data_IF_252678485972
#
_entry.id   IF_252678485972
#
_cell.length_a   1.000
_cell.length_b   1.000
_cell.length_c   1.000
_cell.angle_alpha   90.00
_cell.angle_beta   90.00
_cell.angle_gamma   90.00
#
_symmetry.space_group_name_H-M   'P 1'
#
loop_
_entity.id
_entity.type
_entity.pdbx_description
1 polymer ?
#
# COMPACT_ATOMS: atom_id res chain seq x y z
N UNK A 1 4.86 28.16 -29.10
CA UNK A 1 3.95 28.51 -30.46
C UNK A 1 3.52 27.17 -30.73
N UNK A 2 2.75 26.35 -30.53
CA UNK A 2 1.68 25.13 -30.91
C UNK A 2 0.71 25.73 -31.56
N UNK A 3 1.67 24.88 -33.31
CA UNK A 3 0.76 24.99 -34.35
C UNK A 3 -0.92 24.31 -34.15
N UNK A 4 -1.94 24.79 -34.15
CA UNK A 4 -3.29 24.41 -33.90
C UNK A 4 -3.64 22.98 -35.02
N UNK A 5 -3.36 23.64 -36.05
CA UNK A 5 -3.03 22.01 -37.33
C UNK A 5 -2.19 20.59 -37.18
N UNK A 6 -1.60 20.81 -35.65
CA UNK A 6 -0.40 19.98 -35.37
C UNK A 6 -0.89 19.01 -34.02
N UNK A 7 -1.70 20.13 -33.35
CA UNK A 7 -2.88 19.39 -32.04
C UNK A 7 -3.79 18.50 -32.66
N UNK A 8 -4.72 19.00 -33.53
CA UNK A 8 -5.56 18.17 -34.38
C UNK A 8 -4.89 16.74 -34.90
N UNK A 9 -4.48 17.03 -35.63
CA UNK A 9 -3.48 15.53 -36.35
C UNK A 9 -2.73 14.78 -34.92
N UNK A 10 -2.26 15.32 -33.41
CA UNK A 10 -1.98 14.38 -32.80
C UNK A 10 -2.92 13.98 -32.18
N UNK A 11 -4.09 14.87 -32.02
CA UNK A 11 -5.54 14.20 -30.83
C UNK A 11 -5.84 13.04 -31.97
N UNK A 12 -6.23 12.81 -33.20
CA UNK A 12 -6.02 11.74 -34.48
C UNK A 12 -5.32 10.78 -34.26
N UNK A 13 -4.33 10.90 -34.37
CA UNK A 13 -3.50 9.73 -34.13
C UNK A 13 -3.90 9.22 -32.50
N UNK A 14 -3.79 10.09 -31.60
CA UNK A 14 -3.56 9.25 -30.46
C UNK A 14 -4.76 8.55 -30.35
N UNK A 15 -6.31 9.02 -30.74
CA UNK A 15 -7.44 8.67 -30.38
C UNK A 15 -7.28 7.09 -31.60
N UNK A 16 -6.86 6.88 -32.61
CA UNK A 16 -6.66 6.20 -33.71
C UNK A 16 -5.80 5.16 -33.47
N UNK A 17 -5.22 5.30 -33.16
CA UNK A 17 -3.19 4.44 -32.80
C UNK A 17 -3.41 3.63 -31.19
N UNK A 18 -3.33 2.77 -31.77
CA UNK A 18 -2.94 2.10 -30.04
C UNK A 18 -3.71 0.51 -30.24
N UNK A 19 -3.42 -0.52 -29.22
CA UNK A 19 -3.70 -2.00 -28.67
C UNK A 19 -5.47 -1.75 -29.23
N UNK A 20 -6.18 -0.85 -28.60
CA UNK A 20 -7.82 -0.54 -28.17
C UNK A 20 -7.82 -1.57 -27.26
N UNK A 21 -7.07 -2.14 -26.25
CA UNK A 21 -6.66 -2.97 -25.20
C UNK A 21 -7.61 -2.06 -23.82
N UNK A 22 -8.33 -2.92 -23.58
CA UNK A 22 -9.12 -2.21 -22.13
C UNK A 22 -8.55 -2.12 -21.25
N UNK A 23 -8.74 -1.23 -20.58
CA UNK A 23 -7.88 -0.70 -19.40
C UNK A 23 -8.72 -0.61 -17.80
N UNK A 24 -8.53 -1.06 -16.49
CA UNK A 24 -9.52 -0.46 -15.74
C UNK A 24 -8.37 0.40 -15.25
N UNK A 25 -9.28 1.20 -14.39
CA UNK A 25 -8.82 2.03 -13.74
C UNK A 25 -9.30 2.05 -11.93
N UNK A 26 -8.31 1.42 -11.06
CA UNK A 26 -8.52 1.41 -9.94
C UNK A 26 -8.42 3.35 -9.01
N UNK A 27 -9.32 3.44 -8.45
CA UNK A 27 -8.84 4.46 -7.62
C UNK A 27 -8.48 4.20 -6.15
N UNK A 28 -8.54 2.86 -5.59
CA UNK A 28 -8.30 2.24 -4.25
C UNK A 28 -7.11 1.24 -4.02
N UNK A 29 -6.58 1.15 -3.08
CA UNK A 29 -5.66 -0.02 -3.55
C UNK A 29 -5.94 -0.91 -2.46
N UNK A 30 -5.52 -1.80 -2.40
CA UNK A 30 -6.20 -3.43 -1.83
C UNK A 30 -6.34 -3.91 -3.19
N UNK A 31 -6.84 -5.32 -3.16
CA UNK A 31 -7.64 -6.51 -3.81
C UNK A 31 -8.28 -5.79 -4.62
N UNK A 32 -7.92 -5.62 -5.82
CA UNK A 32 -9.57 -4.98 -7.06
C UNK A 32 -8.82 -5.74 -8.35
N UNK A 33 -10.01 -5.71 -9.25
CA UNK A 33 -9.82 -6.70 -10.93
C UNK A 33 -8.56 -7.69 -10.22
N UNK A 34 -8.67 -8.99 -9.27
CA UNK A 34 -8.01 -10.26 -9.52
C UNK A 34 -6.39 -9.97 -9.30
N UNK A 35 -6.01 -8.64 -8.94
CA UNK A 35 -4.36 -8.20 -8.34
C UNK A 35 -4.64 -7.57 -7.07
N UNK A 36 -3.89 -7.62 -6.29
CA UNK A 36 -3.27 -6.50 -5.28
C UNK A 36 -2.43 -5.07 -5.33
N UNK A 37 -3.23 -4.55 -5.37
CA UNK A 37 -3.00 -2.50 -5.93
C UNK A 37 -1.97 -1.85 -4.51
N UNK A 38 -1.13 -1.58 -4.69
CA UNK A 38 -0.03 -1.04 -3.61
C UNK A 38 -0.52 -0.03 -3.49
N UNK A 39 -0.04 0.99 -2.65
CA UNK A 39 -0.22 2.28 -2.44
C UNK A 39 1.10 2.99 -3.12
N UNK A 40 1.93 2.54 -3.82
CA UNK A 40 2.59 3.31 -4.55
C UNK A 40 2.57 2.73 -6.34
N UNK A 41 1.66 2.38 -6.71
CA UNK A 41 1.07 1.64 -7.79
C UNK A 41 1.67 0.17 -8.28
N UNK A 42 2.47 -0.21 -7.21
CA UNK A 42 2.87 -1.19 -7.84
C UNK A 42 1.29 -2.74 -7.63
N UNK A 43 1.34 -3.53 -8.65
CA UNK A 43 0.35 -4.59 -8.91
C UNK A 43 1.28 -5.97 -8.80
N UNK A 44 0.39 -5.95 -7.57
CA UNK A 44 1.23 -7.61 -7.56
C UNK A 44 -0.26 -8.65 -7.50
N UNK A 45 0.33 -9.72 -8.79
CA UNK A 45 -0.58 -10.71 -9.12
C UNK A 45 -0.66 -10.37 -11.11
N UNK A 46 -1.82 -11.40 -11.18
CA UNK A 46 -1.90 -10.97 -13.04
C UNK A 46 -3.56 -10.82 -12.84
N UNK A 47 -3.73 -9.58 -13.00
CA UNK A 47 -5.72 -8.73 -13.61
C UNK A 47 -5.33 -9.20 -15.35
N UNK A 48 -7.19 -9.88 -15.26
CA UNK A 48 -7.45 -9.87 -16.57
C UNK A 48 -6.95 -9.04 -17.54
N UNK A 49 -7.38 -7.48 -16.82
CA UNK A 49 -7.22 -6.43 -18.06
C UNK A 49 -5.94 -5.66 -17.23
N UNK A 50 -5.24 -5.08 -17.76
CA UNK A 50 -4.07 -3.91 -17.70
C UNK A 50 -4.89 -3.11 -16.44
N UNK A 51 -4.28 -2.90 -15.25
CA UNK A 51 -5.32 -1.98 -14.07
C UNK A 51 -4.32 -0.51 -14.23
N UNK A 52 -4.88 0.68 -14.46
CA UNK A 52 -4.19 1.37 -13.77
C UNK A 52 -4.71 2.22 -12.28
N UNK A 53 -3.85 2.65 -11.53
CA UNK A 53 -3.80 2.78 -10.40
C UNK A 53 -3.76 4.51 -10.32
N UNK A 54 -4.98 5.31 -10.19
CA UNK A 54 -5.24 6.54 -10.27
C UNK A 54 -5.18 7.09 -8.65
N UNK A 55 -5.10 6.16 -7.93
CA UNK A 55 -5.65 7.21 -6.76
C UNK A 55 -3.99 7.58 -6.19
N UNK A 56 -4.53 9.01 -5.43
CA UNK A 56 -3.60 9.99 -4.59
C UNK A 56 -3.20 9.29 -3.20
N UNK A 57 -2.17 8.26 -3.12
CA UNK A 57 -1.91 7.96 -1.61
C UNK A 57 -0.77 8.91 -1.53
N UNK A 58 -1.37 9.67 0.05
CA UNK A 58 0.08 10.44 0.59
C UNK A 58 0.99 9.31 1.41
N UNK A 59 0.65 7.98 1.56
CA UNK A 59 1.64 7.07 2.24
C UNK A 59 2.08 6.44 0.79
N UNK A 60 2.00 6.81 -0.36
CA UNK A 60 2.90 6.10 -1.05
C UNK A 60 4.55 5.96 -1.22
N UNK A 61 4.99 7.49 -0.87
CA UNK A 61 6.81 7.59 -0.64
C UNK A 61 6.55 6.80 0.61
N UNK A 62 6.50 6.29 1.44
CA UNK A 62 6.62 5.12 2.72
C UNK A 62 6.68 4.17 2.28
N UNK A 63 5.68 3.65 1.26
CA UNK A 63 5.71 2.16 0.43
C UNK A 63 7.66 1.84 0.21
N UNK A 64 7.87 1.08 0.87
CA UNK A 64 9.75 1.24 0.16
C UNK A 64 9.88 0.08 0.30
N UNK A 65 11.30 -0.49 0.08
CA UNK A 65 11.88 -1.72 0.18
C UNK A 65 13.35 -1.67 0.67
N UNK A 66 13.44 -2.09 2.22
CA UNK A 66 15.01 -1.62 2.79
C UNK A 66 15.65 -3.63 3.17
N UNK A 67 16.49 -3.88 2.67
CA UNK A 67 16.84 -4.97 2.99
C UNK A 67 16.18 -6.26 2.48
N UNK A 68 15.83 -7.29 3.15
CA UNK A 68 15.22 -8.30 2.73
C UNK A 68 14.29 -9.32 3.68
N UNK A 69 13.02 -9.97 3.23
CA UNK A 69 12.60 -10.78 4.08
C UNK A 69 13.11 -11.62 5.13
N UNK A 70 14.32 -12.13 5.38
CA UNK A 70 15.24 -12.90 6.10
C UNK A 70 15.79 -12.07 6.61
N UNK A 71 16.19 -10.74 6.38
CA UNK A 71 17.19 -9.95 7.15
C UNK A 71 15.33 -9.10 8.11
N UNK A 72 14.92 -8.86 7.82
CA UNK A 72 13.30 -8.59 8.25
C UNK A 72 13.20 -9.56 9.32
N UNK A 73 13.04 -10.90 8.75
CA UNK A 73 12.75 -11.69 9.71
C UNK A 73 14.09 -12.31 11.09
N UNK A 74 14.71 -12.26 11.01
CA UNK A 74 15.84 -12.43 11.68
C UNK A 74 16.78 -11.49 12.82
N UNK A 75 16.23 -9.88 12.44
CA UNK A 75 16.81 -8.73 13.06
C UNK A 75 15.45 -7.76 13.91
N UNK A 76 14.34 -7.98 13.39
CA UNK A 76 13.50 -7.49 13.80
C UNK A 76 12.06 -8.48 14.27
N UNK A 77 11.35 -9.61 14.00
CA UNK A 77 10.03 -10.27 13.99
C UNK A 77 11.13 -11.03 15.15
N UNK A 78 12.38 -11.40 15.19
CA UNK A 78 13.10 -12.62 16.31
C UNK A 78 13.07 -11.85 17.39
N UNK A 79 13.19 -10.26 17.36
CA UNK A 79 13.21 -9.89 18.85
C UNK A 79 11.87 -9.43 19.05
N UNK A 80 10.58 -9.37 18.18
CA UNK A 80 9.21 -9.40 18.85
C UNK A 80 8.57 -10.59 19.64
N UNK A 81 9.50 -11.95 19.82
CA UNK A 81 9.12 -12.93 20.22
C UNK A 81 8.97 -12.87 21.67
N UNK A 82 7.64 -13.20 22.00
CA UNK A 82 7.82 -13.32 24.02
C UNK A 82 6.88 -11.44 23.78
N UNK A 83 7.25 -10.38 23.36
CA UNK A 83 6.67 -9.18 23.10
C UNK A 83 5.22 -9.37 22.37
N UNK A 84 4.36 -9.71 23.59
CA UNK A 84 2.59 -10.08 22.82
C UNK A 84 1.99 -8.65 22.32
N UNK A 85 2.50 -7.35 22.29
CA UNK A 85 1.58 -6.21 21.78
C UNK A 85 2.64 -6.55 20.48
N UNK A 86 4.06 -5.97 20.10
CA UNK A 86 4.82 -6.50 19.01
C UNK A 86 4.02 -7.57 17.96
N UNK A 87 3.79 -8.83 18.72
CA UNK A 87 3.60 -9.70 17.99
C UNK A 87 2.38 -9.93 17.31
N UNK A 88 0.85 -9.19 18.34
CA UNK A 88 -0.12 -8.94 17.92
C UNK A 88 0.22 -7.49 16.83
N UNK A 89 0.80 -6.55 17.01
CA UNK A 89 0.84 -5.94 15.91
C UNK A 89 1.45 -6.30 14.40
N UNK A 90 2.71 -6.82 14.64
CA UNK A 90 2.80 -8.00 13.03
C UNK A 90 1.74 -8.81 12.77
N UNK A 91 1.14 -9.74 13.51
CA UNK A 91 -0.11 -10.24 13.46
C UNK A 91 -1.50 -9.56 12.42
N UNK A 92 -0.97 -8.37 12.87
CA UNK A 92 -2.81 -7.29 12.19
C UNK A 92 -2.17 -7.02 10.92
N UNK A 93 -0.96 -6.52 11.15
CA UNK A 93 0.04 -6.09 9.71
C UNK A 93 -0.46 -6.79 8.72
N UNK A 94 0.59 -8.48 8.67
CA UNK A 94 0.14 -9.43 8.34
C UNK A 94 -0.91 -9.92 7.77
N UNK A 95 -2.25 -9.81 8.62
CA UNK A 95 -3.37 -9.73 7.94
C UNK A 95 -4.18 -9.31 7.03
N UNK A 96 -3.67 -7.87 7.00
CA UNK A 96 -4.49 -6.47 6.17
C UNK A 96 -4.41 -7.41 4.79
N UNK A 97 -3.74 -7.75 3.91
CA UNK A 97 -3.64 -8.05 2.76
C UNK A 97 -4.67 -9.55 2.86
N UNK A 98 -4.20 -10.37 3.53
CA UNK A 98 -5.12 -11.21 3.89
C UNK A 98 -6.76 -11.39 4.09
N UNK A 99 -7.55 -10.19 4.58
CA UNK A 99 -9.06 -10.45 5.27
C UNK A 99 -9.70 -9.82 3.66
N UNK A 100 -9.42 -9.42 2.61
CA UNK A 100 -9.62 -9.23 1.41
C UNK A 100 -10.03 -11.06 0.50
N UNK A 101 -8.66 -11.49 0.38
CA UNK A 101 -9.08 -12.85 -0.21
C UNK A 101 -10.03 -13.91 0.52
N UNK A 102 -10.17 -13.61 1.76
CA UNK A 102 -11.35 -14.53 3.24
C UNK A 102 -12.44 -13.90 2.99
N UNK A 103 -12.78 -12.63 2.27
CA UNK A 103 -14.38 -11.86 2.43
C UNK A 103 -14.74 -11.60 4.02
N UNK A 104 -13.50 -11.24 4.81
CA UNK A 104 -13.41 -11.12 5.94
C UNK A 104 -13.76 -9.51 6.48
N UNK A 105 -14.66 -9.22 7.25
CA UNK A 105 -14.32 -7.54 7.61
C UNK A 105 -12.86 -6.94 8.23
N UNK A 106 -12.74 -5.89 7.62
CA UNK A 106 -11.66 -4.81 8.24
C UNK A 106 -11.71 -4.75 9.83
N UNK A 107 -10.58 -4.63 10.44
CA UNK A 107 -10.66 -4.42 11.63
C UNK A 107 -9.07 -3.38 12.40
N UNK A 108 -9.50 -2.71 13.58
CA UNK A 108 -8.31 -1.62 13.89
C UNK A 108 -7.70 -2.36 15.39
N UNK A 109 -6.88 -2.38 15.76
CA UNK A 109 -6.13 -2.49 16.82
C UNK A 109 -5.97 -1.29 17.78
N UNK A 110 -5.95 -0.68 19.06
CA UNK A 110 -5.64 0.26 19.47
C UNK A 110 -5.37 0.22 20.70
N UNK A 111 -3.63 0.41 20.75
CA UNK A 111 -2.94 -0.17 21.66
C UNK A 111 -3.35 1.69 22.58
N UNK A 112 -3.88 1.01 23.79
CA UNK A 112 -3.98 1.87 25.14
C UNK A 112 -3.20 1.76 26.34
N UNK A 113 -2.14 2.29 26.58
CA UNK A 113 -1.59 2.50 27.70
C UNK A 113 -0.42 3.89 28.36
N UNK A 114 -0.31 3.62 29.78
CA UNK A 114 1.31 4.97 29.99
C UNK A 114 1.71 5.31 28.75
N UNK A 115 2.20 6.35 29.20
CA UNK A 115 3.32 6.84 27.79
C UNK A 115 4.52 6.07 28.06
N UNK A 116 5.65 6.13 27.03
CA UNK A 116 6.43 4.81 26.58
C UNK A 116 6.36 3.35 27.19
N UNK A 117 5.02 2.91 26.83
CA UNK A 117 4.69 1.78 27.35
C UNK A 117 4.99 0.48 25.84
N UNK A 118 5.94 0.99 24.82
CA UNK A 118 6.30 0.83 23.66
C UNK A 118 5.02 0.99 22.79
N UNK A 119 3.58 1.64 22.69
CA UNK A 119 2.99 1.30 21.47
C UNK A 119 3.33 2.04 20.15
N UNK A 120 4.39 2.86 20.31
CA UNK A 120 4.48 3.48 19.36
C UNK A 120 5.99 2.50 18.39
N UNK A 121 6.50 2.00 19.37
CA UNK A 121 7.38 0.57 18.81
C UNK A 121 6.78 -0.16 18.25
N UNK A 122 5.37 -0.57 18.55
CA UNK A 122 4.26 -2.13 18.31
C UNK A 122 4.29 -1.39 16.92
N UNK A 123 4.06 -0.08 17.05
CA UNK A 123 3.32 0.34 15.56
C UNK A 123 4.12 0.32 14.38
N UNK A 124 5.43 1.06 15.12
CA UNK A 124 6.23 0.62 13.99
C UNK A 124 7.43 -0.19 13.50
N UNK A 125 7.21 -1.38 14.39
CA UNK A 125 7.25 -2.64 13.90
C UNK A 125 6.14 -3.35 13.14
N UNK A 126 4.85 -3.12 13.14
CA UNK A 126 4.13 -3.31 12.26
C UNK A 126 4.17 -2.87 10.88
N UNK A 127 4.44 -1.44 10.98
CA UNK A 127 4.59 -0.52 9.57
C UNK A 127 5.54 -1.12 8.88
N UNK A 128 6.38 -1.87 9.32
CA UNK A 128 8.17 -1.92 8.91
C UNK A 128 7.90 -2.94 8.01
N UNK A 129 7.05 -4.01 8.21
CA UNK A 129 6.74 -5.01 7.05
C UNK A 129 6.23 -4.03 5.49
N UNK A 130 5.52 -2.97 5.24
CA UNK A 130 5.19 -2.26 4.55
C UNK A 130 6.38 -1.11 3.78
N UNK A 131 7.31 -0.72 4.84
CA UNK A 131 8.20 0.54 4.62
C UNK A 131 9.01 0.99 5.54
N UNK A 132 8.90 2.72 5.26
CA UNK A 132 9.51 3.26 6.07
C UNK A 132 8.25 3.83 7.20
N UNK A 133 8.08 3.59 8.62
CA UNK A 133 7.51 3.76 9.30
C UNK A 133 7.59 5.07 9.55
N UNK A 134 8.38 6.02 9.75
CA UNK A 134 8.33 7.84 9.89
C UNK A 134 7.14 8.01 8.79
N UNK A 135 8.13 7.76 7.97
CA UNK A 135 7.07 8.05 5.96
C UNK A 135 5.64 7.24 6.51
N UNK A 136 5.13 6.04 7.11
CA UNK A 136 3.90 5.27 6.91
C UNK A 136 2.96 6.01 7.90
N UNK A 137 3.98 7.08 9.29
CA UNK A 137 2.36 6.80 10.56
C UNK A 137 2.18 8.10 10.17
N UNK A 138 0.63 7.99 9.94
CA UNK A 138 0.08 9.21 10.24
C UNK A 138 -0.62 9.89 11.39
N UNK A 139 -1.17 11.06 12.19
CA UNK A 139 -1.23 11.93 12.82
C UNK A 139 -2.64 11.70 12.53
N UNK A 140 -3.26 12.02 14.01
CA UNK A 140 -4.82 12.37 13.71
C UNK A 140 -4.89 13.64 13.82
N UNK A 141 -3.96 14.36 13.61
CA UNK A 141 -3.72 16.11 13.34
C UNK A 141 -4.06 16.36 11.75
N UNK A 142 -5.57 16.04 11.68
CA UNK A 142 -6.07 16.52 10.23
C UNK A 142 -7.57 16.31 10.51
N UNK A 143 -8.12 16.96 9.16
CA UNK A 143 -9.72 16.86 8.82
C UNK A 143 -9.84 15.15 8.85
N UNK A 144 -11.30 14.82 8.88
CA UNK A 144 -12.02 13.75 7.85
C UNK A 144 -12.31 14.12 6.22
#
# INVERSE_FOLDING_TARGET
TTKSSLRAILADWLQRSGSRELWRVAHATGWQCGAYIMPDGEIIGTPENPVLFSGRSSAAAGYTVSGSAKSWRDNVARLAFGNYSMMTGIGAALAAPLIGLVGADGFGIHFYEQSSAGKTTTANVASSLYGNPDLLRLTWYGTA
#
